data_IF_400767670078
#
_entry.id   IF_400767670078
#
_cell.length_a   1.000
_cell.length_b   1.000
_cell.length_c   1.000
_cell.angle_alpha   90.00
_cell.angle_beta   90.00
_cell.angle_gamma   90.00
#
_symmetry.space_group_name_H-M   'P 1'
#
loop_
_entity.id
_entity.type
_entity.pdbx_description
1 polymer ?
#
# COMPACT_ATOMS: atom_id res chain seq x y z
N UNK A 1 -14.55 -2.48 -10.80
CA UNK A 1 -13.57 -1.39 -10.07
C UNK A 1 -13.75 -0.26 -9.57
N UNK A 2 -13.72 -0.03 -8.35
CA UNK A 2 -13.87 1.24 -7.81
C UNK A 2 -13.17 2.43 -7.59
N UNK A 3 -12.10 1.63 -7.17
CA UNK A 3 -10.57 2.42 -7.43
C UNK A 3 -9.10 2.08 -7.63
N UNK A 4 -8.60 2.75 -7.76
CA UNK A 4 -7.19 2.27 -7.97
C UNK A 4 -6.28 2.92 -7.11
N UNK A 5 -4.84 2.05 -6.73
CA UNK A 5 -4.08 2.66 -5.83
C UNK A 5 -2.89 1.92 -5.76
N UNK A 6 -1.70 2.43 -5.26
CA UNK A 6 -0.19 1.79 -5.35
C UNK A 6 -0.41 1.22 -3.74
N UNK A 7 0.13 -0.11 -3.66
CA UNK A 7 0.76 -0.81 -2.15
C UNK A 7 2.00 -1.29 -2.36
N UNK A 8 2.60 -0.89 -1.59
CA UNK A 8 3.89 -1.12 -1.58
C UNK A 8 4.97 -1.17 -2.90
N UNK A 9 4.50 -0.18 -3.73
CA UNK A 9 5.11 0.36 -4.71
C UNK A 9 4.40 -0.43 -6.22
N UNK A 10 3.70 -1.37 -5.84
CA UNK A 10 2.79 -2.29 -6.58
C UNK A 10 1.39 -1.98 -6.67
N UNK A 11 0.82 -1.84 -8.55
CA UNK A 11 -0.26 -1.17 -8.90
C UNK A 11 -1.31 -2.47 -7.88
N UNK A 12 -2.51 -1.52 -7.48
CA UNK A 12 -3.77 -2.39 -7.08
C UNK A 12 -5.08 -1.62 -7.14
N UNK A 13 -5.98 -2.85 -7.41
CA UNK A 13 -7.40 -2.21 -7.59
C UNK A 13 -8.18 -2.35 -6.45
N UNK A 14 -9.40 -1.68 -5.89
CA UNK A 14 -10.50 -1.96 -5.29
C UNK A 14 -11.51 -2.64 -5.62
N UNK A 15 -12.01 -3.81 -5.47
CA UNK A 15 -12.65 -4.49 -5.63
C UNK A 15 -13.53 -5.59 -4.33
N UNK A 16 -14.47 -5.87 -4.52
CA UNK A 16 -15.42 -6.81 -3.29
C UNK A 16 -14.89 -6.60 -2.14
N UNK A 17 -14.88 -5.13 -1.87
CA UNK A 17 -14.47 -4.52 -0.46
C UNK A 17 -13.09 -5.17 -0.19
N UNK A 18 -12.50 -5.32 -1.25
CA UNK A 18 -10.84 -5.76 -0.90
C UNK A 18 -10.04 -5.18 -1.92
N UNK A 19 -8.57 -4.55 -1.56
CA UNK A 19 -7.54 -4.58 -2.89
C UNK A 19 -7.09 -5.87 -3.13
N UNK A 20 -6.63 -6.04 -4.41
CA UNK A 20 -6.04 -6.94 -5.43
C UNK A 20 -4.93 -6.50 -6.43
N UNK A 21 -3.98 -7.14 -6.39
CA UNK A 21 -2.63 -6.81 -7.26
C UNK A 21 -3.23 -7.03 -8.36
N UNK A 22 -2.88 -5.34 -9.31
CA UNK A 22 -2.99 -5.78 -11.15
C UNK A 22 -2.44 -7.05 -11.54
N UNK A 23 -1.41 -7.31 -11.09
CA UNK A 23 -0.85 -8.55 -12.02
C UNK A 23 -0.76 -9.94 -11.85
N UNK A 24 -1.61 -10.27 -10.36
CA UNK A 24 -1.91 -11.68 -10.18
C UNK A 24 -3.14 -11.94 -10.16
N UNK A 25 -4.32 -10.76 -10.40
CA UNK A 25 -5.05 -10.71 -9.78
C UNK A 25 -5.73 -11.27 -8.34
N UNK A 26 -4.98 -11.45 -7.28
CA UNK A 26 -4.97 -12.09 -5.97
C UNK A 26 -5.12 -10.84 -5.09
N UNK A 27 -5.67 -11.39 -3.74
CA UNK A 27 -5.75 -10.36 -2.78
C UNK A 27 -4.30 -9.95 -2.24
N UNK A 28 -4.30 -8.45 -1.89
CA UNK A 28 -3.53 -8.21 -1.18
C UNK A 28 -2.73 -8.41 0.30
N UNK A 29 -4.41 -8.35 0.82
CA UNK A 29 -3.81 -8.76 2.52
C UNK A 29 -4.54 -10.65 2.39
N UNK A 30 -3.68 -11.72 2.90
CA UNK A 30 -2.11 -11.34 3.67
C UNK A 30 -1.23 -11.22 3.41
N UNK A 31 -1.31 -11.14 1.51
CA UNK A 31 0.03 -11.04 1.10
C UNK A 31 0.71 -10.08 0.56
N UNK A 32 1.59 -9.65 1.63
CA UNK A 32 2.20 -8.63 1.52
C UNK A 32 3.52 -8.64 0.86
N UNK A 33 4.21 -7.45 0.22
CA UNK A 33 4.87 -7.58 -1.01
C UNK A 33 6.38 -6.86 -0.57
N UNK A 34 6.87 -7.10 -1.28
CA UNK A 34 8.57 -6.04 -1.06
C UNK A 34 8.13 -5.26 -2.34
N UNK A 35 8.85 -4.02 -1.79
CA UNK A 35 8.82 -2.83 -2.78
C UNK A 35 10.25 -2.92 -3.92
N UNK A 36 9.70 -2.98 -4.58
CA UNK A 36 10.80 -2.93 -6.42
C UNK A 36 11.64 -2.22 -6.40
N UNK A 37 11.71 -1.17 -5.36
CA UNK A 37 12.49 0.10 -5.47
C UNK A 37 13.77 0.08 -4.37
N UNK A 38 12.69 -0.24 -2.98
CA UNK A 38 13.54 0.23 -1.75
C UNK A 38 14.08 -1.73 -1.69
N UNK A 39 13.66 -2.17 -1.55
CA UNK A 39 14.12 -3.82 -1.92
C UNK A 39 13.79 -4.19 -0.48
N UNK A 40 12.89 -3.81 0.48
CA UNK A 40 12.88 -3.57 1.88
C UNK A 40 11.09 -4.44 2.11
N UNK A 41 11.10 -5.70 2.75
CA UNK A 41 10.24 -5.80 3.21
C UNK A 41 9.36 -5.05 4.12
N UNK A 42 8.05 -5.12 4.08
CA UNK A 42 6.98 -4.62 5.50
C UNK A 42 7.47 -5.05 6.75
N UNK A 43 7.35 -3.89 7.68
CA UNK A 43 7.87 -4.20 8.87
C UNK A 43 6.80 -5.44 9.46
N UNK A 44 7.08 -5.73 10.80
CA UNK A 44 6.57 -6.55 11.66
C UNK A 44 4.97 -6.78 11.70
N UNK A 45 4.55 -5.23 11.55
CA UNK A 45 3.53 -4.69 11.62
C UNK A 45 2.44 -4.55 10.25
N UNK A 46 3.51 -5.06 9.19
CA UNK A 46 2.24 -4.99 7.66
C UNK A 46 2.66 -3.53 7.43
N UNK A 47 3.72 -2.86 7.81
CA UNK A 47 3.67 -1.60 6.93
C UNK A 47 4.49 -1.13 5.83
N UNK A 48 4.26 0.07 5.19
CA UNK A 48 5.32 0.71 4.26
C UNK A 48 6.88 0.66 4.58
N UNK A 49 7.84 -0.28 4.11
CA UNK A 49 9.40 0.05 5.04
C UNK A 49 10.08 1.21 4.71
N UNK A 50 9.69 1.84 3.72
CA UNK A 50 10.48 3.33 2.91
C UNK A 50 9.91 4.36 4.38
N UNK A 51 8.73 4.36 4.99
CA UNK A 51 8.62 5.62 5.70
C UNK A 51 8.39 5.24 7.29
N UNK A 52 7.84 4.06 7.57
CA UNK A 52 7.82 3.00 8.68
C UNK A 52 6.13 3.81 9.26
N UNK A 53 5.97 3.28 10.43
CA UNK A 53 4.40 3.81 10.97
C UNK A 53 4.59 5.31 11.18
N UNK A 54 3.14 5.98 10.25
CA UNK A 54 3.02 7.16 10.61
C UNK A 54 1.41 6.99 10.88
N UNK A 55 1.29 7.83 12.38
CA UNK A 55 0.36 7.95 13.25
C UNK A 55 -0.98 8.71 12.39
N UNK A 56 -2.07 7.72 12.38
CA UNK A 56 -3.12 8.17 11.70
C UNK A 56 -3.07 8.21 10.46
N UNK A 57 -2.20 7.44 9.85
CA UNK A 57 -2.28 7.24 8.41
C UNK A 57 -2.87 5.29 8.11
N UNK A 58 -3.50 5.11 7.16
CA UNK A 58 -4.30 3.64 6.98
C UNK A 58 -2.99 3.03 5.46
N UNK A 59 -2.40 4.71 4.72
CA UNK A 59 -1.76 3.86 3.86
C UNK A 59 -0.74 4.78 3.82
N UNK A 60 0.76 4.46 3.31
CA UNK A 60 1.65 5.02 3.35
C UNK A 60 2.97 4.87 2.06
N UNK A 61 3.46 5.77 1.30
CA UNK A 61 4.52 5.41 0.30
C UNK A 61 5.31 6.12 0.21
N UNK A 62 6.87 6.30 0.05
CA UNK A 62 7.70 7.18 -0.18
C UNK A 62 8.10 7.95 -1.45
N UNK A 63 6.93 6.78 -2.20
CA UNK A 63 7.10 6.81 -4.25
C UNK A 63 8.14 6.71 -4.81
N UNK A 64 9.48 5.99 -4.18
CA UNK A 64 10.50 5.67 -4.90
C UNK A 64 10.41 4.32 -6.38
N UNK A 65 9.03 3.75 -5.52
CA UNK A 65 8.66 3.22 -6.83
C UNK A 65 7.53 3.59 -8.14
N UNK A 66 7.55 4.84 -7.94
CA UNK A 66 6.63 5.42 -8.74
C UNK A 66 7.07 7.30 -8.84
N UNK A 67 6.11 7.85 -9.71
CA UNK A 67 6.97 9.75 -9.47
C UNK A 67 6.36 10.54 -8.25
N UNK A 68 5.43 9.84 -6.74
CA UNK A 68 5.19 10.97 -6.45
C UNK A 68 4.70 10.12 -5.01
N UNK A 69 5.11 10.41 -4.09
CA UNK A 69 5.11 9.44 -2.60
C UNK A 69 3.24 10.09 -2.07
N UNK A 70 2.75 9.29 -0.88
CA UNK A 70 1.65 9.34 -0.65
C UNK A 70 1.07 9.04 0.79
N UNK A 71 0.27 9.83 1.12
CA UNK A 71 -0.11 9.35 2.51
C UNK A 71 -1.88 9.40 2.75
N UNK A 72 -1.96 8.29 3.22
CA UNK A 72 -3.93 7.82 3.30
C UNK A 72 -3.96 8.11 4.84
N UNK A 73 -4.85 9.03 4.83
CA UNK A 73 -5.25 9.44 6.61
C UNK A 73 -6.23 8.22 6.68
N UNK A 74 -6.61 8.04 8.12
CA UNK A 74 -8.09 7.52 8.75
C UNK A 74 -8.79 8.84 8.75
N UNK A 75 -9.99 8.89 8.08
CA UNK A 75 -10.90 10.13 8.14
C UNK A 75 -11.69 10.04 9.49
N UNK A 76 -11.06 10.94 10.68
CA UNK A 76 -11.65 10.65 11.57
C UNK A 76 -13.25 10.47 11.91
N UNK A 77 -13.74 9.18 12.54
CA UNK A 77 -15.24 9.38 12.53
C UNK A 77 -15.67 10.09 13.96
N UNK A 78 -16.23 11.25 13.59
CA UNK A 78 -16.89 11.71 14.24
C UNK A 78 -18.67 11.60 14.47
#
# INVERSE_FOLDING_TARGET
MTATGIIFGHDAFYADDRWYWVDTGTPVYPITRICPRCYLPPTAEGEDPCVGHVKGATSVCCGHGRERGYIVLEEPHG
#
